data_IF_547242845006
#
_entry.id   IF_547242845006
#
_cell.length_a   1.000
_cell.length_b   1.000
_cell.length_c   1.000
_cell.angle_alpha   90.00
_cell.angle_beta   90.00
_cell.angle_gamma   90.00
#
_symmetry.space_group_name_H-M   'P 1'
#
loop_
_entity.id
_entity.type
_entity.pdbx_description
1 polymer ?
#
# COMPACT_ATOMS: atom_id res chain seq x y z
N UNK A 1 -17.37 7.53 6.70
CA UNK A 1 -16.08 7.99 5.84
C UNK A 1 -15.61 6.29 5.46
N UNK A 2 -15.50 4.88 6.65
CA UNK A 2 -14.73 4.21 6.47
C UNK A 2 -15.16 2.86 5.57
N UNK A 3 -16.29 3.29 5.66
CA UNK A 3 -17.18 2.63 4.53
C UNK A 3 -17.38 2.93 2.99
N UNK A 4 -16.69 4.11 2.73
CA UNK A 4 -16.52 5.16 1.24
C UNK A 4 -15.89 4.47 0.50
N UNK A 5 -15.99 4.17 -0.30
CA UNK A 5 -15.28 3.52 -1.58
C UNK A 5 -14.52 4.58 -2.20
N UNK A 6 -15.19 5.59 -2.45
CA UNK A 6 -13.79 6.91 -3.10
C UNK A 6 -13.09 7.08 -2.09
N UNK A 7 -13.39 6.65 -0.55
CA UNK A 7 -12.53 7.51 0.34
C UNK A 7 -11.02 6.51 0.25
N UNK A 8 -11.35 4.96 0.30
CA UNK A 8 -10.19 3.81 -0.16
C UNK A 8 -9.89 4.42 -1.12
N UNK A 9 -9.80 4.35 -2.13
CA UNK A 9 -9.77 4.76 -4.05
C UNK A 9 -9.13 5.68 -3.58
N UNK A 10 -9.15 6.76 -2.97
CA UNK A 10 -8.22 8.25 -2.92
C UNK A 10 -6.97 8.18 -2.10
N UNK A 11 -6.94 7.15 -1.37
CA UNK A 11 -5.79 6.29 -0.37
C UNK A 11 -4.94 5.26 -1.22
N UNK A 12 -6.44 4.56 -2.04
CA UNK A 12 -5.30 3.52 -2.74
C UNK A 12 -4.26 4.60 -3.71
N UNK A 13 -4.76 5.80 -4.56
CA UNK A 13 -4.09 6.86 -5.14
C UNK A 13 -2.78 7.01 -5.11
N UNK A 14 -2.95 7.21 -3.63
CA UNK A 14 -1.66 8.08 -2.82
C UNK A 14 -0.68 6.98 -2.64
N UNK A 15 -1.00 5.83 -2.54
CA UNK A 15 -0.05 4.90 -2.05
C UNK A 15 0.20 4.35 -3.41
N UNK A 16 -0.01 4.40 -4.59
CA UNK A 16 0.46 4.37 -6.01
C UNK A 16 1.48 5.64 -5.97
N UNK A 17 0.98 6.94 -5.76
CA UNK A 17 2.07 8.04 -5.45
C UNK A 17 3.52 7.95 -4.73
N UNK A 18 2.80 6.85 -3.71
CA UNK A 18 4.24 6.70 -2.67
C UNK A 18 5.11 5.89 -3.69
N UNK A 19 5.28 5.09 -4.08
CA UNK A 19 5.61 3.63 -4.89
C UNK A 19 6.30 4.87 -6.32
N UNK A 20 5.81 5.56 -6.82
CA UNK A 20 6.67 6.09 -7.90
C UNK A 20 7.28 7.42 -7.46
N UNK A 21 7.18 7.65 -6.32
CA UNK A 21 8.24 8.36 -5.37
C UNK A 21 9.53 8.21 -4.95
N UNK A 22 9.12 6.71 -4.60
CA UNK A 22 10.05 5.65 -3.96
C UNK A 22 10.81 5.27 -5.37
N UNK A 23 9.98 5.16 -6.61
CA UNK A 23 11.04 4.30 -8.27
C UNK A 23 12.09 6.39 -8.34
N UNK A 24 11.40 7.28 -8.00
CA UNK A 24 11.80 8.31 -8.72
C UNK A 24 13.30 8.46 -8.29
N UNK A 25 13.19 8.33 -6.91
CA UNK A 25 14.44 8.45 -5.99
C UNK A 25 15.61 7.45 -5.76
N UNK A 26 15.29 6.20 -6.49
CA UNK A 26 16.37 5.28 -7.09
C UNK A 26 17.20 5.62 -8.10
N UNK A 27 16.20 6.70 -9.21
CA UNK A 27 17.62 6.88 -10.15
C UNK A 27 17.69 8.58 -10.08
N UNK A 28 17.27 9.55 -9.11
CA UNK A 28 17.77 10.93 -8.95
C UNK A 28 17.63 11.10 -7.27
N UNK A 29 18.74 11.93 -7.59
CA UNK A 29 18.89 11.96 -6.20
C UNK A 29 18.48 13.70 -5.40
N UNK A 30 18.09 13.82 -4.35
CA UNK A 30 17.36 14.65 -3.32
C UNK A 30 18.77 15.48 -2.91
N UNK A 31 18.77 16.93 -3.06
CA UNK A 31 19.46 17.93 -2.56
C UNK A 31 18.85 18.36 -1.30
N UNK A 32 17.71 18.57 -1.02
CA UNK A 32 17.02 18.85 0.13
C UNK A 32 16.83 18.14 1.14
N UNK A 33 17.22 17.94 2.62
CA UNK A 33 17.27 17.49 3.47
C UNK A 33 16.03 16.96 3.85
N UNK A 34 14.67 17.48 3.33
CA UNK A 34 13.24 17.21 3.75
C UNK A 34 13.22 16.19 2.97
N UNK A 35 13.81 16.33 1.92
CA UNK A 35 13.30 15.50 0.46
C UNK A 35 13.82 13.84 0.42
N UNK A 36 15.26 14.24 1.22
CA UNK A 36 15.74 12.83 1.53
C UNK A 36 15.23 12.21 2.68
N UNK A 37 14.69 13.12 3.77
CA UNK A 37 14.16 12.11 4.85
C UNK A 37 12.79 11.70 4.49
N UNK A 38 12.01 12.24 3.75
CA UNK A 38 10.62 11.96 3.05
C UNK A 38 10.93 10.27 2.13
N UNK A 39 11.81 10.99 1.25
CA UNK A 39 12.41 9.82 0.58
C UNK A 39 12.15 8.30 1.70
N UNK A 40 13.68 8.54 2.16
CA UNK A 40 13.81 6.78 2.94
C UNK A 40 12.44 6.86 4.10
N UNK A 41 11.19 7.69 4.43
CA UNK A 41 10.07 7.28 5.22
C UNK A 41 9.68 6.39 4.15
N UNK A 42 9.56 6.95 2.92
CA UNK A 42 8.37 6.26 1.73
C UNK A 42 9.32 5.08 1.94
N UNK A 43 10.89 4.49 1.64
CA UNK A 43 10.99 3.10 1.54
C UNK A 43 10.63 2.25 2.54
N UNK A 44 10.83 2.83 3.84
CA UNK A 44 10.49 2.32 5.06
C UNK A 44 9.26 1.35 4.70
N UNK A 45 7.84 2.41 5.02
CA UNK A 45 6.83 2.15 4.83
C UNK A 45 6.11 1.57 3.79
N UNK A 46 6.37 1.52 2.29
CA UNK A 46 6.38 0.96 1.27
C UNK A 46 7.00 -0.51 1.08
N UNK A 47 9.09 -0.05 0.95
CA UNK A 47 9.50 -1.41 0.67
C UNK A 47 9.59 -2.26 2.12
N UNK A 48 9.37 -1.86 2.84
CA UNK A 48 9.28 -3.08 4.21
C UNK A 48 8.19 -3.09 4.74
N UNK A 49 6.99 -1.82 4.87
CA UNK A 49 6.32 -1.98 5.55
C UNK A 49 5.18 -3.07 4.99
N UNK A 50 5.05 -2.40 3.33
CA UNK A 50 4.15 -3.57 2.84
C UNK A 50 4.47 -4.97 2.91
N UNK A 51 5.37 -5.82 2.85
CA UNK A 51 5.61 -6.95 2.42
C UNK A 51 5.56 -7.67 4.00
N UNK A 52 5.73 -6.66 5.07
CA UNK A 52 5.27 -6.95 6.62
C UNK A 52 3.91 -7.31 6.78
N UNK A 53 3.07 -6.15 5.59
CA UNK A 53 1.71 -6.37 6.26
C UNK A 53 0.76 -8.05 5.60
N UNK A 54 1.77 -8.44 5.21
CA UNK A 54 1.19 -9.70 4.27
C UNK A 54 0.83 -10.77 5.32
N UNK A 55 1.55 -10.26 7.05
CA UNK A 55 0.88 -11.21 7.68
C UNK A 55 -0.34 -11.10 8.38
N UNK A 56 -0.76 -10.09 8.20
CA UNK A 56 -2.51 -9.31 8.09
C UNK A 56 -2.86 -10.23 7.19
N UNK A 57 -2.67 -9.50 5.71
CA UNK A 57 -3.45 -9.41 4.46
C UNK A 57 -3.70 -10.75 4.00
N UNK A 58 -2.91 -11.68 4.04
CA UNK A 58 -3.27 -13.01 3.23
C UNK A 58 -3.98 -14.22 3.87
N UNK A 59 -4.49 -14.00 5.38
CA UNK A 59 -5.58 -14.59 5.72
C UNK A 59 -6.31 -13.91 5.71
N UNK A 60 -6.53 -12.85 5.40
CA UNK A 60 -7.50 -11.65 5.20
C UNK A 60 -8.12 -12.21 3.84
N UNK A 61 -7.13 -12.01 2.79
CA UNK A 61 -8.02 -12.27 1.53
C UNK A 61 -8.12 -13.79 1.40
N UNK A 62 -7.02 -14.69 2.09
CA UNK A 62 -7.98 -16.17 2.10
C UNK A 62 -9.08 -16.28 2.31
N UNK A 63 -9.61 -15.88 3.80
CA UNK A 63 -10.74 -15.60 3.81
C UNK A 63 -11.99 -15.18 3.17
N UNK A 64 -11.86 -14.16 2.20
CA UNK A 64 -12.79 -13.70 0.66
C UNK A 64 -12.41 -14.50 0.05
N UNK A 65 -11.74 -15.12 -0.08
CA UNK A 65 -12.04 -16.37 -1.28
C UNK A 65 -10.87 -15.60 -2.57
N UNK A 66 -10.15 -14.50 -1.85
CA UNK A 66 -8.93 -14.02 -3.12
C UNK A 66 -7.90 -14.88 -3.30
N UNK A 67 -7.11 -15.57 -4.65
CA UNK A 67 -6.25 -15.96 -4.73
C UNK A 67 -5.21 -15.56 -4.42
N UNK A 68 -3.92 -16.04 -3.62
CA UNK A 68 -2.90 -15.88 -2.99
C UNK A 68 -1.92 -14.94 -3.90
N UNK A 69 -1.89 -15.05 -5.04
CA UNK A 69 -1.07 -13.98 -5.75
C UNK A 69 -1.48 -12.75 -5.94
N UNK A 70 -3.35 -12.44 -6.02
CA UNK A 70 -4.39 -11.55 -6.11
C UNK A 70 -3.82 -10.84 -4.33
N UNK A 71 -3.49 -11.73 -3.57
CA UNK A 71 -3.22 -10.60 -2.38
C UNK A 71 -1.87 -10.19 -2.31
N UNK A 72 -1.46 -11.21 -2.42
CA UNK A 72 0.32 -10.69 -2.46
C UNK A 72 0.04 -9.15 -3.31
N UNK A 73 0.42 -9.25 -4.61
CA UNK A 73 -0.03 -7.92 -5.32
C UNK A 73 -0.50 -7.06 -5.06
N UNK A 74 -1.81 -7.01 -4.22
CA UNK A 74 -2.48 -5.89 -3.80
C UNK A 74 -1.84 -5.39 -3.03
N UNK A 75 -1.07 -6.19 -1.70
CA UNK A 75 -0.83 -5.91 -0.51
C UNK A 75 0.51 -5.30 -0.89
N UNK A 76 1.54 -4.99 -1.85
CA UNK A 76 2.19 -4.65 -2.32
C UNK A 76 2.06 -3.41 -2.89
N UNK A 77 1.10 -3.28 -3.80
CA UNK A 77 0.65 -2.08 -4.44
C UNK A 77 -0.09 -0.88 -3.43
N UNK A 78 -0.76 -1.61 -2.54
CA UNK A 78 -1.43 -0.49 -1.99
C UNK A 78 -1.49 -0.96 -0.58
N UNK A 79 -0.97 -2.07 0.20
CA UNK A 79 -1.14 -1.76 1.76
C UNK A 79 -2.18 -1.63 2.44
N UNK A 80 -2.30 -1.31 3.30
CA UNK A 80 -3.48 -1.22 4.05
C UNK A 80 -4.65 -0.23 3.77
N UNK A 81 -4.56 0.19 2.76
CA UNK A 81 -5.34 0.71 1.66
C UNK A 81 -6.33 -0.01 0.98
N UNK A 82 -6.06 -1.57 1.05
CA UNK A 82 -6.69 -2.70 0.18
C UNK A 82 -7.12 -3.47 1.36
N UNK A 83 -6.49 -3.83 2.38
CA UNK A 83 -6.49 -5.22 3.07
C UNK A 83 -7.29 -4.72 4.21
N UNK A 84 -7.60 -3.15 4.68
CA UNK A 84 -8.59 -2.61 5.98
C UNK A 84 -9.51 -2.60 5.08
N UNK A 85 -9.72 -1.91 4.24
CA UNK A 85 -11.07 -2.16 3.53
C UNK A 85 -11.98 -3.21 3.18
N UNK A 86 -10.91 -4.21 2.59
CA UNK A 86 -11.98 -5.46 2.28
C UNK A 86 -12.06 -6.40 3.89
N UNK A 87 -10.90 -6.11 4.68
CA UNK A 87 -11.51 -6.70 5.87
C UNK A 87 -13.14 -6.31 6.70
N UNK A 88 -13.13 -4.58 6.01
CA UNK A 88 -14.36 -3.49 6.75
C UNK A 88 -15.45 -4.27 5.91
N UNK A 89 -15.45 -5.17 4.60
CA UNK A 89 -16.52 -5.37 3.68
C UNK A 89 -16.70 -4.09 2.64
N UNK A 90 -15.61 -3.17 2.55
CA UNK A 90 -15.97 -2.32 1.59
C UNK A 90 -15.97 -2.83 0.33
N UNK A 91 -14.84 -3.13 -0.04
CA UNK A 91 -14.31 -4.32 -1.34
C UNK A 91 -14.47 -6.09 -0.98
N UNK A 92 -14.63 -6.58 -2.39
CA UNK A 92 -15.49 -7.30 -2.44
C UNK A 92 -14.15 -8.74 -2.84
N UNK A 93 -13.09 -7.63 -3.27
CA UNK A 93 -11.96 -8.23 -3.53
C UNK A 93 -10.51 -7.67 -3.49
#
# INVERSE_FOLDING_TARGET
>A
MLKNKSFWYANMAFAVLGWLFFIYGLFFTFDSSLMKFLWWTVVLLWGIGHPLEMAFSIPIGKKAGISLEKTITKTMVFGIMWWIPLKLGVFDE
#
